data_IF_099297741658
#
_entry.id   IF_099297741658
#
_cell.length_a   1.000
_cell.length_b   1.000
_cell.length_c   1.000
_cell.angle_alpha   90.00
_cell.angle_beta   90.00
_cell.angle_gamma   90.00
#
_symmetry.space_group_name_H-M   'P 1'
#
loop_
_entity.id
_entity.type
_entity.pdbx_description
1 polymer ?
#
# COMPACT_ATOMS: atom_id res chain seq x y z
N UNK A 1 -20.22 -2.13 8.87
CA UNK A 1 -19.03 -1.62 7.87
C UNK A 1 -18.03 -1.74 8.59
N UNK A 2 -17.25 -2.43 9.02
CA UNK A 2 -15.98 -2.29 9.52
C UNK A 2 -15.06 -0.84 8.49
N UNK A 3 -14.52 0.24 9.77
CA UNK A 3 -13.37 0.97 9.13
C UNK A 3 -12.54 0.34 9.20
N UNK A 4 -11.52 -0.41 7.78
CA UNK A 4 -10.64 -0.43 7.85
C UNK A 4 -9.22 0.62 7.72
N UNK A 5 -8.14 0.38 8.86
CA UNK A 5 -7.21 1.33 9.64
C UNK A 5 -6.50 1.61 7.88
N UNK A 6 -6.30 3.14 7.53
CA UNK A 6 -5.73 3.45 6.15
C UNK A 6 -3.94 3.74 7.07
N UNK A 7 -3.51 2.80 6.43
CA UNK A 7 -1.44 3.13 6.35
C UNK A 7 -0.87 3.49 5.39
N UNK A 8 0.16 4.31 5.75
CA UNK A 8 1.00 4.80 4.49
C UNK A 8 2.00 3.72 4.47
N UNK A 9 2.71 3.92 2.79
CA UNK A 9 3.84 2.63 3.16
C UNK A 9 4.70 2.68 3.79
N UNK A 10 5.54 3.90 4.80
CA UNK A 10 6.66 3.25 6.06
C UNK A 10 5.27 2.70 7.30
N UNK A 11 4.31 3.30 7.31
CA UNK A 11 3.44 2.44 8.62
C UNK A 11 3.32 1.04 7.67
N UNK A 12 3.02 0.51 6.64
CA UNK A 12 2.39 -0.51 6.23
C UNK A 12 3.94 -1.79 6.37
N UNK A 13 5.15 -1.03 5.70
CA UNK A 13 6.75 -1.37 5.56
C UNK A 13 6.85 -2.16 7.41
N UNK A 14 7.11 -0.80 8.24
CA UNK A 14 6.80 -1.50 9.60
C UNK A 14 5.95 -2.46 10.27
N UNK A 15 4.85 -2.40 9.43
CA UNK A 15 3.90 -3.45 10.36
C UNK A 15 4.17 -5.23 9.87
N UNK A 16 4.92 -5.02 8.05
CA UNK A 16 5.24 -6.27 7.91
C UNK A 16 6.13 -6.57 8.14
N UNK A 17 7.27 -5.88 9.15
CA UNK A 17 8.05 -6.04 9.67
C UNK A 17 9.49 -6.28 8.67
N UNK A 18 8.94 -5.47 7.25
CA UNK A 18 10.05 -5.07 6.12
C UNK A 18 10.70 -3.37 5.85
N UNK A 19 11.65 -3.31 5.97
CA UNK A 19 12.06 -1.98 5.27
C UNK A 19 12.52 -1.49 3.91
N UNK A 20 11.63 -2.44 3.06
CA UNK A 20 12.02 -2.05 1.30
C UNK A 20 10.22 -1.22 1.36
N UNK A 21 10.70 -0.15 1.74
CA UNK A 21 9.15 0.72 1.05
C UNK A 21 9.29 1.15 -0.09
N UNK A 22 10.25 0.60 -1.55
CA UNK A 22 10.24 0.54 -2.52
C UNK A 22 9.53 -0.58 -3.07
N UNK A 23 9.36 -1.69 -2.65
CA UNK A 23 8.78 -2.84 -2.75
C UNK A 23 7.58 -2.84 -2.27
N UNK A 24 6.76 -2.30 -0.88
CA UNK A 24 5.41 -1.64 -1.00
C UNK A 24 5.00 -0.75 -1.79
N UNK A 25 6.05 0.16 -2.52
CA UNK A 25 5.03 0.97 -3.71
C UNK A 25 4.62 0.60 -4.68
N UNK A 26 5.38 -0.43 -5.29
CA UNK A 26 5.57 -1.17 -6.38
C UNK A 26 4.39 -2.47 -6.17
N UNK A 27 3.84 -3.26 -4.83
CA UNK A 27 2.79 -4.32 -4.73
C UNK A 27 1.86 -2.91 -4.62
N UNK A 28 1.63 -1.47 -3.85
CA UNK A 28 0.58 -0.64 -4.02
C UNK A 28 -0.22 -0.58 -5.71
N UNK A 29 0.93 0.00 -6.11
CA UNK A 29 0.81 0.02 -7.82
C UNK A 29 -0.11 -1.17 -8.49
N UNK A 30 0.95 -2.37 -8.10
CA UNK A 30 -0.04 -3.48 -8.72
C UNK A 30 -1.37 -4.20 -8.46
N UNK A 31 -1.32 -3.15 -6.82
CA UNK A 31 -2.93 -3.50 -6.63
C UNK A 31 -3.92 -2.55 -7.16
N UNK A 32 -3.59 -1.40 -7.49
CA UNK A 32 -4.33 -0.42 -8.56
C UNK A 32 -4.35 -1.48 -9.77
N UNK A 33 -3.29 -1.67 -10.53
CA UNK A 33 -3.46 -2.12 -11.80
C UNK A 33 -4.32 -3.05 -12.50
N UNK A 34 -5.23 -3.91 -10.77
CA UNK A 34 -6.00 -4.85 -10.62
C UNK A 34 -7.04 -4.72 -10.18
N UNK A 35 -7.45 -3.22 -10.45
CA UNK A 35 -8.16 -2.75 -9.68
C UNK A 35 -9.01 -2.84 -8.32
N UNK A 36 -7.99 -3.16 -7.38
CA UNK A 36 -8.12 -3.89 -6.02
C UNK A 36 -8.43 -2.66 -5.36
N UNK A 37 -7.59 -1.78 -5.32
CA UNK A 37 -8.07 -0.27 -4.51
C UNK A 37 -7.79 0.99 -5.65
N UNK A 38 -8.11 1.86 -5.31
CA UNK A 38 -8.74 3.13 -6.45
C UNK A 38 -7.03 3.60 -6.33
N UNK A 39 -7.31 4.78 -7.24
CA UNK A 39 -5.69 6.02 -7.72
C UNK A 39 -5.80 6.53 -6.04
N UNK A 40 -4.41 6.74 -5.47
CA UNK A 40 -4.50 7.68 -4.27
C UNK A 40 -5.02 6.99 -3.07
N UNK A 41 -5.47 5.72 -3.38
CA UNK A 41 -6.15 4.75 -2.02
C UNK A 41 -4.44 4.28 -1.10
N UNK A 42 -4.35 4.48 0.24
CA UNK A 42 -3.53 3.81 1.03
C UNK A 42 -3.93 2.58 1.19
N UNK A 43 -2.91 1.89 1.47
CA UNK A 43 -3.11 0.37 2.03
C UNK A 43 -3.41 0.29 3.19
N UNK A 44 -4.16 -0.96 3.59
CA UNK A 44 -4.89 -0.77 4.76
C UNK A 44 -4.56 -2.32 5.63
N UNK A 45 -4.68 -2.62 6.47
CA UNK A 45 -4.13 -3.68 7.51
C UNK A 45 -4.66 -5.06 6.97
N UNK A 46 -5.67 -4.90 5.99
CA UNK A 46 -6.43 -6.45 5.23
C UNK A 46 -5.56 -6.65 3.87
N UNK A 47 -4.25 -5.80 3.95
CA UNK A 47 -3.81 -6.62 3.06
C UNK A 47 -2.47 -7.25 3.12
N UNK A 48 -2.36 -7.26 4.90
CA UNK A 48 -1.05 -7.56 5.28
C UNK A 48 -1.00 -9.39 5.34
N UNK A 49 -2.34 -10.56 5.21
CA UNK A 49 -2.17 -11.39 4.68
C UNK A 49 -1.25 -12.09 3.81
N UNK A 50 -2.15 -10.81 2.67
CA UNK A 50 -1.79 -10.64 0.99
C UNK A 50 -0.28 -10.79 0.92
N UNK A 51 0.46 -9.66 1.62
CA UNK A 51 1.62 -9.49 1.51
C UNK A 51 2.96 -10.20 2.41
N UNK A 52 2.40 -11.13 3.35
CA UNK A 52 2.78 -12.38 3.54
C UNK A 52 3.06 -13.47 2.73
N UNK A 53 1.97 -13.66 2.25
CA UNK A 53 1.92 -14.63 1.24
C UNK A 53 3.38 -14.49 -0.10
N UNK A 54 2.80 -13.08 -0.48
CA UNK A 54 3.94 -12.53 -1.75
C UNK A 54 5.40 -12.38 -1.22
N UNK A 55 5.48 -12.71 0.44
CA UNK A 55 6.77 -12.78 0.61
C UNK A 55 7.40 -14.09 1.06
N UNK A 56 6.74 -15.14 1.51
CA UNK A 56 6.62 -16.30 1.15
C UNK A 56 7.01 -17.05 -0.32
N UNK A 57 6.46 -16.54 -1.33
CA UNK A 57 6.83 -17.02 -2.90
C UNK A 57 7.90 -16.22 -3.15
N UNK A 58 8.33 -15.20 -2.52
CA UNK A 58 9.51 -14.54 -3.01
C UNK A 58 10.80 -15.26 -2.03
N UNK A 59 10.88 -15.60 -1.06
CA UNK A 59 12.08 -15.75 -0.61
C UNK A 59 12.16 -17.60 -0.33
N UNK A 60 11.08 -18.34 -0.36
CA UNK A 60 10.93 -20.02 -0.32
C UNK A 60 10.95 -20.55 -1.24
N UNK A 61 10.51 -19.67 -2.06
CA UNK A 61 10.04 -20.40 -3.93
C UNK A 61 11.28 -19.96 -4.80
N UNK A 62 11.67 -18.76 -4.71
CA UNK A 62 13.04 -18.06 -5.36
C UNK A 62 12.43 -17.19 -6.64
N UNK A 63 11.34 -17.11 -6.16
CA UNK A 63 10.59 -16.15 -7.85
C UNK A 63 10.50 -14.96 -7.42
N UNK A 64 10.89 -13.88 -8.58
CA UNK A 64 11.11 -12.49 -8.26
C UNK A 64 9.96 -11.94 -7.82
N UNK A 65 10.03 -10.56 -7.23
CA UNK A 65 8.68 -9.99 -5.88
C UNK A 65 8.05 -9.33 -7.18
N UNK A 66 8.02 -9.09 -8.63
CA UNK A 66 6.75 -8.76 -9.46
C UNK A 66 6.17 -10.33 -9.29
N UNK A 67 6.64 -11.26 -9.73
CA UNK A 67 6.11 -12.59 -10.56
C UNK A 67 5.63 -12.91 -9.30
N UNK A 68 5.57 -12.90 -7.42
CA UNK A 68 5.49 -13.25 -6.37
C UNK A 68 3.72 -12.29 -6.68
N UNK A 69 4.12 -10.86 -6.64
CA UNK A 69 3.14 -10.31 -6.36
C UNK A 69 2.05 -10.39 -7.44
N UNK A 70 2.18 -10.66 -8.74
CA UNK A 70 1.11 -10.94 -9.68
C UNK A 70 0.31 -12.15 -9.42
N UNK A 71 1.37 -13.27 -9.12
CA UNK A 71 0.54 -14.57 -9.06
C UNK A 71 -0.24 -14.67 -7.58
N UNK A 72 0.14 -13.96 -6.47
CA UNK A 72 -1.01 -13.86 -5.12
C UNK A 72 -1.54 -13.33 -5.21
N UNK A 73 -1.71 -12.26 -5.89
CA UNK A 73 -3.11 -10.99 -6.01
C UNK A 73 -3.98 -11.47 -6.93
N UNK A 74 -3.53 -12.09 -7.96
CA UNK A 74 -4.18 -13.14 -8.72
C UNK A 74 -5.14 -14.15 -8.52
N UNK A 75 -4.43 -14.82 -7.68
CA UNK A 75 -5.44 -15.94 -6.67
C UNK A 75 -5.93 -15.47 -5.51
N UNK A 76 -5.77 -14.36 -4.82
CA UNK A 76 -6.57 -13.52 -3.71
C UNK A 76 -7.83 -13.84 -3.57
N UNK A 77 -8.32 -13.35 -2.55
CA UNK A 77 -9.74 -13.26 -2.50
C UNK A 77 -10.03 -11.95 -3.09
N UNK A 78 -8.98 -11.17 -2.99
CA UNK A 78 -9.13 -9.57 -3.59
C UNK A 78 -9.03 -9.72 -5.83
N UNK A 79 -8.96 -10.46 -5.95
CA UNK A 79 -9.16 -10.75 -7.55
C UNK A 79 -10.91 -10.45 -8.18
N UNK A 80 -10.50 -9.08 -9.03
CA UNK A 80 -11.29 -8.97 -9.88
C UNK A 80 -11.44 -9.75 -10.98
N UNK A 81 -12.76 -10.09 -11.09
CA UNK A 81 -12.90 -10.81 -12.46
C UNK A 81 -12.37 -10.07 -13.69
N UNK A 82 -11.37 -10.56 -14.35
CA UNK A 82 -10.68 -9.90 -15.66
C UNK A 82 -11.33 -9.62 -16.39
N UNK A 83 -12.75 -9.61 -16.95
CA UNK A 83 -13.76 -10.09 -17.82
C UNK A 83 -14.21 -8.42 -18.17
N UNK A 84 -13.99 -7.21 -17.52
CA UNK A 84 -14.37 -5.85 -17.43
C UNK A 84 -12.97 -5.04 -18.07
N UNK A 85 -13.00 -4.51 -19.58
CA UNK A 85 -11.91 -3.68 -19.93
C UNK A 85 -11.32 -2.87 -19.14
N UNK A 86 -9.87 -3.19 -18.56
CA UNK A 86 -8.56 -2.51 -17.68
C UNK A 86 -8.53 -0.99 -18.83
N UNK A 87 -8.68 -0.02 -17.60
CA UNK A 87 -8.34 1.41 -18.31
C UNK A 87 -7.37 1.54 -18.81
N UNK A 88 -6.67 1.89 -20.35
CA UNK A 88 -5.87 2.34 -21.01
C UNK A 88 -4.94 3.23 -20.62
N UNK A 89 -3.88 2.85 -20.46
CA UNK A 89 -2.46 3.58 -20.21
C UNK A 89 -2.82 4.98 -19.81
N UNK A 90 -2.11 5.69 -19.01
CA UNK A 90 -1.85 7.19 -18.52
C UNK A 90 -0.47 6.66 -17.67
N UNK A 91 0.47 6.11 -17.91
CA UNK A 91 1.48 5.81 -16.87
C UNK A 91 2.29 6.95 -16.25
N UNK A 92 1.43 7.45 -14.87
CA UNK A 92 2.30 8.91 -14.29
C UNK A 92 1.88 8.35 -12.76
N UNK A 93 2.38 7.30 -12.43
CA UNK A 93 2.40 6.94 -11.36
C UNK A 93 3.24 6.45 -10.41
N UNK A 94 4.80 5.91 -10.74
CA UNK A 94 5.55 6.81 -9.51
C UNK A 94 6.06 7.90 -9.14
N UNK A 95 6.23 9.01 -9.63
CA UNK A 95 6.29 10.13 -9.37
C UNK A 95 5.48 11.01 -8.48
N UNK A 96 3.82 10.08 -8.63
CA UNK A 96 2.92 10.59 -8.09
C UNK A 96 2.50 10.19 -6.76
N UNK A 97 2.67 8.41 -6.76
CA UNK A 97 3.05 7.97 -5.82
C UNK A 97 4.05 8.64 -3.86
N UNK A 98 5.92 8.82 -4.91
CA UNK A 98 6.56 9.84 -4.26
C UNK A 98 5.54 10.82 -3.48
N UNK A 99 5.27 11.68 -4.33
CA UNK A 99 4.79 12.99 -3.82
C UNK A 99 3.40 12.49 -2.93
N UNK A 100 2.52 12.23 -3.02
CA UNK A 100 1.65 11.35 -2.20
C UNK A 100 2.11 10.90 -0.88
N UNK A 101 3.06 10.04 -0.77
CA UNK A 101 3.49 9.40 0.94
C UNK A 101 4.57 11.20 1.43
N UNK A 102 4.99 11.73 0.65
CA UNK A 102 5.28 13.07 1.37
C UNK A 102 4.50 13.80 1.87
N UNK A 103 3.25 13.99 1.34
CA UNK A 103 2.17 14.82 1.42
C UNK A 103 1.38 14.05 3.09
N UNK A 104 1.35 12.47 2.42
CA UNK A 104 1.11 12.33 3.87
C UNK A 104 1.69 12.02 4.95
N UNK A 105 3.08 12.21 5.02
CA UNK A 105 4.17 12.40 5.82
C UNK A 105 4.06 13.64 6.87
N UNK A 106 3.84 14.83 5.86
CA UNK A 106 3.71 16.06 6.15
C UNK A 106 2.18 16.48 6.76
N UNK A 107 1.28 15.85 6.38
CA UNK A 107 -0.05 15.68 7.03
C UNK A 107 0.19 14.97 8.51
N UNK A 108 0.80 14.47 8.13
CA UNK A 108 1.15 13.18 9.48
C UNK A 108 1.97 14.47 10.70
N UNK A 109 3.24 14.80 10.46
CA UNK A 109 3.78 15.89 11.23
C UNK A 109 2.69 16.69 11.42
N UNK A 110 2.53 18.00 10.81
CA UNK A 110 1.32 18.80 10.74
C UNK A 110 0.01 18.10 12.34
N UNK A 111 -0.41 16.61 12.16
CA UNK A 111 -1.17 16.16 13.51
C UNK A 111 -0.44 16.07 14.47
N UNK A 112 1.03 15.77 14.41
CA UNK A 112 1.54 15.51 15.86
C UNK A 112 1.95 17.07 16.16
N UNK A 113 2.29 17.85 15.42
CA UNK A 113 2.52 19.41 16.29
C UNK A 113 0.71 19.92 16.34
N UNK A 114 0.12 19.93 16.03
CA UNK A 114 -1.59 20.54 16.51
C UNK A 114 -1.81 19.83 18.02
N UNK A 115 -1.34 18.21 17.99
CA UNK A 115 -1.96 17.60 19.40
C UNK A 115 -0.80 18.46 20.38
N UNK A 116 0.15 18.30 20.16
CA UNK A 116 1.18 19.00 21.05
C UNK A 116 0.54 20.26 21.84
N UNK A 117 0.23 21.34 20.85
CA UNK A 117 0.00 22.49 21.30
C UNK A 117 -1.45 21.97 22.03
N UNK A 118 -2.05 21.49 21.74
CA UNK A 118 -3.83 21.05 22.24
C UNK A 118 -3.46 20.20 24.01
N UNK A 119 -2.23 19.75 23.60
CA UNK A 119 -1.66 19.13 25.14
C UNK A 119 -1.22 20.64 26.19
N UNK A 120 -0.89 21.32 25.31
CA UNK A 120 -0.08 22.67 26.19
C UNK A 120 -0.99 23.70 26.58
N UNK A 121 -2.08 23.64 25.91
CA UNK A 121 -3.36 24.49 26.12
C UNK A 121 -4.37 24.43 27.02
N UNK A 122 -4.25 23.24 27.29
CA UNK A 122 -4.81 22.66 28.89
C UNK A 122 -4.16 22.64 30.05
N UNK A 123 -3.28 23.32 30.28
CA UNK A 123 -2.60 23.13 31.23
C UNK A 123 -2.77 24.71 31.80
#
# INVERSE_FOLDING_TARGET
MVLKKKLSVKKFAKLVGHHSEGNIRVFRERLRLKGIIKNNEPLTEDLVPVWKEIFTAHEQQGVSWTEAMDHVIDHSEYSVDQSKPQPSEEVITSKNDEKMDEIITLLNEILVELRKEKVFNNQ
#
